data_IF_898078697419
#
_entry.id   IF_898078697419
#
_cell.length_a   1.000
_cell.length_b   1.000
_cell.length_c   1.000
_cell.angle_alpha   90.00
_cell.angle_beta   90.00
_cell.angle_gamma   90.00
#
_symmetry.space_group_name_H-M   'P 1'
#
loop_
_entity.id
_entity.type
_entity.pdbx_description
1 polymer ?
#
# COMPACT_ATOMS: atom_id res chain seq x y z
N UNK A 1 25.61 36.69 30.09
CA UNK A 1 24.46 37.47 29.58
C UNK A 1 23.79 36.03 29.26
N UNK A 2 22.61 36.11 29.58
CA UNK A 2 21.59 34.71 28.68
C UNK A 2 21.43 35.04 27.47
N UNK A 3 21.48 34.70 26.52
CA UNK A 3 20.49 34.51 24.94
C UNK A 3 19.73 33.97 24.93
N UNK A 4 18.24 34.61 24.39
CA UNK A 4 17.15 34.42 24.95
C UNK A 4 16.76 32.88 24.19
N UNK A 5 15.92 31.99 24.94
CA UNK A 5 14.87 31.04 24.65
C UNK A 5 14.03 31.78 23.30
N UNK A 6 14.63 31.69 22.39
CA UNK A 6 13.88 31.86 20.67
C UNK A 6 12.77 30.82 21.35
N UNK A 7 11.74 31.35 21.08
CA UNK A 7 10.01 30.15 21.11
C UNK A 7 10.14 29.14 19.98
N UNK A 8 10.52 28.27 20.31
CA UNK A 8 10.25 27.26 19.28
C UNK A 8 9.23 26.74 19.33
N UNK A 9 8.40 26.30 17.72
CA UNK A 9 6.62 25.87 17.79
C UNK A 9 5.60 26.94 18.18
N UNK A 10 6.05 28.09 17.91
CA UNK A 10 5.34 28.97 17.99
C UNK A 10 3.76 29.10 17.22
N UNK A 11 2.82 28.86 18.00
CA UNK A 11 1.62 28.74 16.99
C UNK A 11 1.58 27.40 16.86
N UNK A 12 2.11 26.43 17.33
CA UNK A 12 2.09 24.85 16.42
C UNK A 12 1.25 24.20 18.56
N UNK A 13 0.75 23.08 17.83
CA UNK A 13 -0.35 22.56 19.27
C UNK A 13 0.60 21.35 19.61
N UNK A 14 1.51 21.40 20.08
CA UNK A 14 2.33 19.86 20.68
C UNK A 14 1.86 19.74 21.39
N UNK A 15 0.98 19.91 22.49
CA UNK A 15 -0.11 18.46 22.86
C UNK A 15 -0.91 17.84 22.04
N UNK A 16 -1.42 18.56 21.09
CA UNK A 16 -2.26 17.43 20.24
C UNK A 16 -1.10 16.76 19.43
N UNK A 17 0.20 16.58 18.87
CA UNK A 17 0.89 15.95 18.12
C UNK A 17 1.01 15.04 18.40
N UNK A 18 0.85 14.07 19.50
CA UNK A 18 1.15 12.70 19.85
C UNK A 18 -0.12 11.68 20.08
N UNK A 19 0.49 10.61 19.69
CA UNK A 19 -0.26 9.38 19.74
C UNK A 19 0.43 8.84 20.52
N UNK A 20 -0.32 8.76 21.81
CA UNK A 20 -0.19 7.81 22.39
C UNK A 20 -0.79 6.37 23.20
N UNK A 21 -0.42 5.68 22.04
CA UNK A 21 -1.35 4.04 22.06
C UNK A 21 -0.08 3.41 22.86
N UNK A 22 -0.95 2.63 23.72
CA UNK A 22 -0.07 1.52 24.29
C UNK A 22 1.68 1.11 23.63
N UNK A 23 1.81 1.04 22.83
CA UNK A 23 3.31 0.98 21.88
C UNK A 23 4.03 1.60 21.96
N UNK A 24 3.49 3.26 21.69
CA UNK A 24 4.24 4.52 21.92
C UNK A 24 5.15 4.66 22.97
N UNK A 25 3.85 4.54 24.05
CA UNK A 25 4.23 4.68 25.44
C UNK A 25 5.24 3.85 26.27
N UNK A 26 5.43 2.72 25.60
CA UNK A 26 6.27 1.23 25.63
C UNK A 26 7.57 1.20 25.41
N UNK A 27 7.45 1.96 23.97
CA UNK A 27 8.84 2.23 22.83
C UNK A 27 9.48 3.36 23.47
N UNK A 28 8.84 4.32 23.26
CA UNK A 28 9.45 5.73 22.73
C UNK A 28 9.23 6.39 23.76
N UNK A 29 8.23 6.43 25.00
CA UNK A 29 7.96 7.84 25.71
C UNK A 29 8.91 7.68 26.85
N UNK A 30 9.98 9.02 26.90
CA UNK A 30 10.93 8.94 28.58
C UNK A 30 10.17 9.55 29.22
N UNK A 31 10.33 9.79 30.67
CA UNK A 31 10.07 10.82 31.68
C UNK A 31 10.41 12.03 30.85
N UNK A 32 9.72 12.65 31.00
CA UNK A 32 9.47 14.46 30.35
C UNK A 32 9.79 15.20 32.19
N UNK A 33 10.67 16.32 31.66
CA UNK A 33 11.77 17.11 31.36
C UNK A 33 12.84 16.22 31.73
N UNK A 34 13.66 15.88 30.35
CA UNK A 34 15.06 15.65 31.00
C UNK A 34 15.75 16.60 31.71
N UNK A 35 16.59 15.59 32.60
CA UNK A 35 17.62 16.87 33.37
C UNK A 35 18.81 17.03 32.47
N UNK A 36 19.26 18.23 32.55
CA UNK A 36 20.50 19.42 32.11
C UNK A 36 21.70 18.04 31.90
N UNK A 37 21.95 17.46 33.34
CA UNK A 37 22.89 16.48 33.58
C UNK A 37 22.68 15.18 32.54
N UNK A 38 21.63 14.98 32.06
CA UNK A 38 21.06 13.94 31.00
C UNK A 38 21.19 14.35 29.75
N UNK A 39 21.00 15.42 29.22
CA UNK A 39 21.10 15.89 28.17
C UNK A 39 22.72 15.54 27.72
N UNK A 40 23.75 16.42 28.87
CA UNK A 40 24.76 16.72 28.75
C UNK A 40 25.71 15.16 28.64
N UNK A 41 25.06 14.47 29.14
CA UNK A 41 25.97 13.12 29.45
C UNK A 41 25.51 11.93 27.73
N UNK A 42 24.52 12.23 27.37
CA UNK A 42 24.02 11.67 26.24
C UNK A 42 24.41 12.52 24.60
N UNK A 43 24.76 13.79 25.00
CA UNK A 43 25.28 14.83 24.14
C UNK A 43 26.32 13.84 23.49
N UNK A 44 27.44 13.67 25.40
CA UNK A 44 29.00 13.18 25.44
C UNK A 44 28.58 11.87 24.74
N UNK A 45 27.71 10.91 24.53
CA UNK A 45 27.77 9.46 24.61
C UNK A 45 27.51 9.53 23.30
N UNK A 46 26.82 10.59 22.35
CA UNK A 46 26.39 10.25 21.06
C UNK A 46 27.41 11.23 20.49
N UNK A 47 29.05 11.04 20.54
CA UNK A 47 30.20 11.49 19.64
C UNK A 47 29.88 13.19 20.08
N UNK A 48 29.68 13.76 21.14
CA UNK A 48 29.30 15.32 21.30
C UNK A 48 28.69 16.08 20.52
N UNK A 49 27.35 15.77 19.58
CA UNK A 49 26.61 16.44 19.11
C UNK A 49 25.91 17.43 19.94
N UNK A 50 25.80 18.48 19.86
CA UNK A 50 24.59 18.96 20.67
C UNK A 50 23.45 19.28 20.06
N UNK A 51 22.59 18.58 20.91
CA UNK A 51 20.97 18.57 20.69
C UNK A 51 20.77 19.93 20.28
N UNK A 52 19.70 20.13 18.95
CA UNK A 52 18.98 21.43 18.45
C UNK A 52 18.28 22.05 19.65
N UNK A 53 17.96 23.01 19.76
CA UNK A 53 17.38 24.12 21.35
C UNK A 53 15.27 23.28 20.34
N UNK A 54 15.33 23.58 19.61
CA UNK A 54 13.86 22.81 19.09
C UNK A 54 13.78 21.44 19.60
N UNK A 55 14.63 20.68 18.91
CA UNK A 55 14.28 19.16 19.57
C UNK A 55 14.14 18.83 21.48
N UNK A 56 15.04 19.68 22.17
CA UNK A 56 14.78 20.08 23.64
C UNK A 56 13.72 20.30 23.83
N UNK A 57 12.87 21.51 23.37
CA UNK A 57 11.76 21.59 23.64
C UNK A 57 10.62 21.13 23.48
N UNK A 58 10.76 20.35 22.24
CA UNK A 58 9.42 19.43 21.80
C UNK A 58 9.75 18.13 23.09
N UNK A 59 10.78 17.51 23.31
CA UNK A 59 11.29 16.57 24.08
C UNK A 59 10.51 17.32 25.41
N UNK A 60 10.93 18.34 25.93
CA UNK A 60 10.40 18.80 27.58
C UNK A 60 8.80 18.88 27.34
N UNK A 61 8.11 18.58 26.39
CA UNK A 61 6.68 18.83 26.58
C UNK A 61 6.14 18.23 26.45
N UNK A 62 6.92 16.70 25.81
CA UNK A 62 6.81 15.25 25.63
C UNK A 62 7.14 14.53 24.90
N UNK A 63 8.44 13.75 25.48
CA UNK A 63 9.80 13.33 25.60
C UNK A 63 9.49 11.75 24.77
N UNK A 64 9.46 12.16 23.36
CA UNK A 64 9.45 10.78 22.38
C UNK A 64 7.86 10.64 22.13
N UNK A 65 7.86 9.44 21.12
CA UNK A 65 6.54 9.36 20.85
C UNK A 65 6.34 8.82 19.34
N UNK A 66 5.48 8.74 19.13
CA UNK A 66 4.63 8.50 17.65
C UNK A 66 3.81 9.47 17.43
N UNK A 67 3.59 10.72 16.15
CA UNK A 67 3.20 12.03 15.97
C UNK A 67 2.02 11.26 15.50
N UNK A 68 0.70 11.91 15.47
CA UNK A 68 -0.82 11.95 14.75
C UNK A 68 -0.34 12.19 13.20
N UNK A 69 0.76 13.11 12.75
CA UNK A 69 0.62 13.27 11.59
C UNK A 69 2.68 12.78 10.91
N UNK A 70 2.52 12.06 10.64
CA UNK A 70 4.06 11.09 10.28
C UNK A 70 5.04 10.98 9.01
N UNK A 71 3.87 11.79 8.10
CA UNK A 71 4.35 12.00 6.04
C UNK A 71 4.81 13.72 6.40
N UNK A 72 6.12 13.41 5.75
CA UNK A 72 7.10 14.69 5.08
C UNK A 72 6.97 15.11 3.95
N UNK A 73 6.54 16.07 3.01
CA UNK A 73 6.47 16.39 1.79
C UNK A 73 7.92 16.17 1.62
N UNK A 74 8.37 15.61 -0.21
CA UNK A 74 9.44 15.80 -0.16
C UNK A 74 9.30 16.16 -1.89
N UNK A 75 10.39 16.67 -2.46
CA UNK A 75 10.59 17.27 -3.95
C UNK A 75 11.80 16.42 -4.64
N UNK A 76 12.49 15.97 -3.96
CA UNK A 76 13.35 14.45 -4.47
C UNK A 76 12.98 13.67 -3.97
N UNK A 77 12.92 12.02 -4.62
CA UNK A 77 12.20 10.64 -4.42
C UNK A 77 13.28 10.45 -3.73
N UNK A 78 12.62 9.46 -2.89
CA UNK A 78 13.35 8.44 -2.06
C UNK A 78 13.48 6.88 -2.22
N UNK A 79 14.50 5.80 -1.64
CA UNK A 79 13.80 4.44 -2.45
C UNK A 79 12.23 4.15 -1.91
N UNK A 80 11.49 4.58 -1.20
CA UNK A 80 10.08 4.16 -0.51
C UNK A 80 9.08 4.87 -1.18
N UNK A 81 9.25 6.28 -1.46
CA UNK A 81 8.26 7.18 -2.36
C UNK A 81 8.56 8.17 -3.08
N UNK A 82 7.79 8.66 -3.59
CA UNK A 82 8.61 9.65 -5.14
C UNK A 82 8.51 11.25 -4.73
N UNK A 83 7.16 11.29 -3.65
CA UNK A 83 6.89 12.61 -3.06
C UNK A 83 6.87 12.80 -2.06
N UNK A 84 7.23 12.12 -0.72
CA UNK A 84 7.15 11.99 0.64
C UNK A 84 7.98 11.11 1.57
N UNK A 85 8.12 11.08 2.40
CA UNK A 85 9.00 9.82 3.41
C UNK A 85 8.02 9.86 4.47
N UNK A 86 7.74 8.65 5.44
CA UNK A 86 7.08 8.66 6.66
C UNK A 86 8.13 8.56 7.69
N UNK A 87 7.56 8.57 8.73
CA UNK A 87 8.19 8.26 10.30
C UNK A 87 7.39 7.43 10.98
N UNK A 88 7.84 6.49 11.64
CA UNK A 88 7.34 5.39 12.99
C UNK A 88 7.33 6.13 13.89
N UNK A 89 8.23 6.76 14.96
CA UNK A 89 8.23 7.30 16.22
C UNK A 89 9.67 8.63 15.96
N UNK A 90 9.28 9.39 16.90
CA UNK A 90 10.47 10.22 17.29
C UNK A 90 10.99 9.43 18.48
N UNK A 91 12.58 9.75 18.71
CA UNK A 91 13.45 8.89 19.90
C UNK A 91 13.41 10.13 21.02
N UNK A 92 13.17 9.89 21.81
CA UNK A 92 13.09 10.76 23.65
C UNK A 92 14.58 10.67 23.81
N UNK A 93 14.51 11.87 24.62
CA UNK A 93 15.70 11.87 25.30
C UNK A 93 15.61 11.23 26.62
N UNK A 94 16.55 9.87 25.95
CA UNK A 94 16.70 8.87 27.64
C UNK A 94 17.43 7.48 27.13
N UNK A 95 17.19 6.71 28.20
CA UNK A 95 18.30 5.13 28.04
C UNK A 95 16.91 4.25 28.67
N UNK A 96 16.18 4.81 28.73
CA UNK A 96 15.18 3.22 29.46
C UNK A 96 13.95 2.86 28.38
N UNK A 97 13.76 3.42 27.39
CA UNK A 97 13.04 2.94 26.39
C UNK A 97 14.17 2.38 24.96
N UNK A 98 13.31 1.41 24.52
CA UNK A 98 14.41 0.72 23.48
C UNK A 98 14.45 1.74 22.25
N UNK A 99 13.70 2.81 21.84
CA UNK A 99 13.76 3.37 21.16
C UNK A 99 14.10 4.63 21.32
N UNK A 100 14.78 5.31 22.82
CA UNK A 100 15.41 6.22 23.19
C UNK A 100 16.81 6.08 22.51
N UNK A 101 17.10 8.00 22.71
CA UNK A 101 18.60 8.09 21.90
C UNK A 101 19.73 7.46 22.08
N UNK A 102 19.70 7.13 23.61
CA UNK A 102 20.76 5.79 24.28
C UNK A 102 19.88 4.73 24.74
N UNK A 103 18.91 4.38 23.99
CA UNK A 103 18.34 2.84 23.82
C UNK A 103 18.73 2.22 23.24
N UNK A 104 18.34 0.80 23.69
CA UNK A 104 18.57 -0.61 22.68
C UNK A 104 18.62 0.03 20.94
N UNK A 105 17.75 0.37 20.60
CA UNK A 105 17.98 0.69 19.07
C UNK A 105 18.32 2.46 18.56
N UNK A 106 19.41 3.00 19.47
CA UNK A 106 19.20 4.48 19.47
C UNK A 106 20.37 4.80 18.56
N UNK A 107 20.68 5.69 18.22
CA UNK A 107 21.39 6.04 17.02
C UNK A 107 23.06 5.77 17.25
N UNK A 108 23.47 4.84 18.48
CA UNK A 108 25.12 3.97 18.51
C UNK A 108 24.63 2.78 18.03
N UNK A 109 23.66 2.07 17.90
CA UNK A 109 23.41 0.98 17.32
C UNK A 109 23.22 0.71 16.10
N UNK A 110 22.89 1.90 15.59
CA UNK A 110 22.59 1.83 14.44
C UNK A 110 23.95 2.35 12.95
N UNK A 111 24.70 3.26 13.51
CA UNK A 111 26.01 3.21 13.31
C UNK A 111 26.90 2.32 13.66
N UNK A 112 27.10 1.73 14.96
CA UNK A 112 28.03 0.30 15.09
C UNK A 112 27.74 -0.56 14.77
N UNK A 113 26.16 -1.19 14.30
CA UNK A 113 25.83 -2.38 14.50
C UNK A 113 25.05 -2.51 13.24
N UNK A 114 25.06 -1.32 12.55
CA UNK A 114 24.54 -1.39 10.76
C UNK A 114 25.00 -0.59 10.04
N UNK A 115 26.31 0.05 10.68
CA UNK A 115 27.01 0.80 9.67
C UNK A 115 26.66 2.12 9.36
N UNK A 116 25.62 2.53 9.40
CA UNK A 116 25.06 3.67 9.16
C UNK A 116 26.00 5.33 9.52
N UNK A 117 26.13 5.90 8.17
CA UNK A 117 27.46 7.06 8.60
C UNK A 117 27.43 7.90 10.01
N UNK A 118 28.50 7.71 10.41
CA UNK A 118 28.22 9.13 11.86
C UNK A 118 28.42 10.65 11.38
N UNK A 119 27.27 10.81 10.95
CA UNK A 119 26.90 12.45 10.64
C UNK A 119 26.39 12.76 11.87
N UNK A 120 25.98 12.67 12.82
CA UNK A 120 25.19 13.04 13.40
C UNK A 120 23.91 12.18 14.66
N UNK A 121 23.19 12.20 15.15
CA UNK A 121 22.38 11.81 15.40
C UNK A 121 20.89 11.38 14.59
N UNK A 122 20.93 10.36 14.88
CA UNK A 122 19.48 9.32 14.29
C UNK A 122 18.09 9.43 15.33
N UNK A 123 17.39 10.15 14.94
CA UNK A 123 16.53 10.41 15.77
C UNK A 123 15.07 10.35 15.99
N UNK A 124 15.05 9.86 14.12
CA UNK A 124 13.57 9.32 13.85
C UNK A 124 13.68 7.64 13.10
N UNK A 125 12.65 6.83 13.27
CA UNK A 125 12.67 5.18 12.25
C UNK A 125 11.75 5.85 11.16
N UNK A 126 11.89 5.24 10.33
CA UNK A 126 10.82 4.75 8.78
C UNK A 126 9.95 3.36 9.60
N UNK A 127 8.93 3.03 8.30
CA UNK A 127 8.78 2.08 8.38
C UNK A 127 9.35 0.56 7.84
N UNK A 128 11.00 1.21 7.13
CA UNK A 128 11.41 -0.13 6.31
C UNK A 128 11.89 -0.49 7.78
N UNK A 129 12.17 -0.44 8.70
CA UNK A 129 12.80 -1.66 9.38
C UNK A 129 14.59 -1.41 9.49
N UNK A 130 14.91 -0.01 9.28
CA UNK A 130 15.97 0.19 9.38
C UNK A 130 16.48 0.26 7.92
N UNK A 131 16.16 0.03 7.29
CA UNK A 131 16.68 0.35 5.65
C UNK A 131 16.74 1.36 5.18
N UNK A 132 16.12 2.61 5.86
CA UNK A 132 16.41 4.35 5.86
C UNK A 132 15.78 4.40 7.32
N UNK A 133 16.76 5.61 7.71
CA UNK A 133 16.42 6.56 8.61
C UNK A 133 16.33 8.11 8.82
N UNK A 134 16.24 8.88 9.31
CA UNK A 134 16.26 9.93 9.31
C UNK A 134 17.23 10.42 10.81
N UNK A 135 18.25 11.96 9.52
CA UNK A 135 19.36 11.46 10.84
C UNK A 135 18.89 13.34 11.08
N UNK A 136 19.86 14.21 12.28
CA UNK A 136 20.20 15.32 12.43
C UNK A 136 21.75 15.27 11.79
N UNK A 137 22.15 16.30 10.42
CA UNK A 137 22.98 16.07 9.63
C UNK A 137 24.24 17.37 10.35
N UNK A 138 25.31 17.32 10.83
CA UNK A 138 26.04 17.95 11.34
C UNK A 138 27.09 18.30 10.60
N UNK A 139 27.28 17.57 9.44
CA UNK A 139 28.81 17.53 8.31
C UNK A 139 29.23 18.94 8.53
N UNK A 140 27.75 19.58 8.27
CA UNK A 140 28.12 21.24 7.25
C UNK A 140 28.28 22.29 8.61
N UNK A 141 27.79 22.20 9.87
CA UNK A 141 27.95 23.02 10.79
C UNK A 141 28.40 23.26 11.83
N UNK A 142 29.37 21.98 11.79
CA UNK A 142 29.79 21.02 13.04
C UNK A 142 29.20 20.70 14.52
N UNK A 143 29.91 20.06 15.34
CA UNK A 143 28.95 18.94 16.39
C UNK A 143 28.05 20.23 16.96
N UNK A 144 28.33 21.43 17.26
CA UNK A 144 27.64 22.50 17.76
C UNK A 144 26.88 23.45 17.22
N UNK A 145 26.64 23.24 15.85
CA UNK A 145 25.93 24.00 14.96
C UNK A 145 24.36 23.60 14.99
N UNK A 146 23.64 24.19 14.47
CA UNK A 146 22.42 23.96 14.05
C UNK A 146 22.51 23.11 12.71
N UNK A 147 21.90 21.66 13.00
CA UNK A 147 21.82 20.48 12.27
C UNK A 147 20.40 20.94 10.84
N UNK A 148 21.12 20.56 9.93
CA UNK A 148 19.65 20.33 8.76
C UNK A 148 19.38 18.22 9.50
N UNK A 149 18.00 18.09 8.83
CA UNK A 149 17.21 16.92 8.92
C UNK A 149 17.83 16.50 7.27
N UNK A 150 18.43 15.10 7.35
CA UNK A 150 18.32 14.60 6.16
C UNK A 150 17.33 12.78 6.33
N UNK A 151 17.45 12.50 5.20
CA UNK A 151 16.98 10.85 5.04
C UNK A 151 18.70 9.87 4.79
N UNK A 152 18.69 9.03 5.21
CA UNK A 152 19.74 7.87 4.94
C UNK A 152 18.96 6.85 4.04
N UNK A 153 19.47 6.36 3.37
CA UNK A 153 19.10 5.07 2.39
C UNK A 153 20.01 4.14 2.50
N UNK A 154 20.55 2.86 3.15
CA UNK A 154 20.87 1.80 3.23
C UNK A 154 21.28 1.25 2.15
N UNK A 155 20.08 0.95 1.72
CA UNK A 155 19.67 -0.12 0.18
C UNK A 155 20.63 0.74 -0.66
N UNK A 156 20.45 2.01 -0.90
CA UNK A 156 21.14 3.36 -1.77
C UNK A 156 22.70 3.32 -1.55
N UNK A 157 23.52 2.32 -0.97
CA UNK A 157 24.53 2.82 -0.64
C UNK A 157 25.12 3.80 0.36
N UNK A 158 23.64 4.06 1.30
CA UNK A 158 24.10 5.10 2.22
C UNK A 158 23.35 6.33 2.08
N UNK A 159 22.87 6.65 0.72
CA UNK A 159 22.83 8.05 -0.01
C UNK A 159 21.64 8.78 0.84
N UNK A 160 22.46 9.97 0.75
CA UNK A 160 21.68 11.30 1.69
C UNK A 160 21.16 12.20 1.06
N UNK A 161 19.73 11.82 1.25
CA UNK A 161 19.12 13.46 0.82
C UNK A 161 18.43 14.41 1.67
N UNK A 162 18.38 15.49 1.93
CA UNK A 162 17.92 16.73 2.33
C UNK A 162 16.44 16.62 2.42
N UNK A 163 15.86 16.95 4.13
CA UNK A 163 14.77 16.60 4.38
C UNK A 163 13.81 18.15 4.36
N UNK A 164 14.78 18.48 5.93
CA UNK A 164 14.02 20.36 5.85
C UNK A 164 15.54 20.73 6.34
N UNK A 165 15.75 22.15 6.50
CA UNK A 165 16.46 22.97 6.77
C UNK A 165 17.36 22.76 8.41
N UNK A 166 15.81 22.12 9.59
CA UNK A 166 16.61 22.20 10.72
C UNK A 166 14.84 21.22 11.41
N UNK A 167 15.19 21.28 12.41
CA UNK A 167 14.12 20.02 13.10
C UNK A 167 12.88 20.54 13.38
N UNK A 168 12.60 21.82 13.86
CA UNK A 168 11.90 22.62 14.11
C UNK A 168 10.51 22.29 12.74
N UNK A 169 11.18 22.90 11.41
CA UNK A 169 10.78 23.06 9.82
C UNK A 169 10.40 21.49 9.63
N UNK A 170 11.51 20.24 10.11
CA UNK A 170 10.67 18.80 9.98
C UNK A 170 9.40 18.88 10.66
N UNK A 171 8.91 19.02 12.17
CA UNK A 171 8.33 18.68 13.01
C UNK A 171 6.73 19.51 12.68
N UNK A 172 7.47 20.67 12.27
CA UNK A 172 5.83 21.51 11.80
C UNK A 172 5.29 21.14 10.14
N UNK A 173 6.61 20.59 9.82
CA UNK A 173 6.13 20.17 8.31
C UNK A 173 5.56 19.04 7.72
N UNK A 174 5.44 17.93 9.12
CA UNK A 174 4.26 16.87 9.17
C UNK A 174 3.44 16.98 8.29
N UNK A 175 2.48 16.31 7.81
CA UNK A 175 0.75 16.05 7.49
C UNK A 175 0.72 14.82 7.86
N UNK A 176 -0.74 14.80 7.75
CA UNK A 176 -1.32 13.66 7.64
C UNK A 176 -1.72 12.42 6.72
N UNK A 177 -1.34 11.45 6.96
CA UNK A 177 -1.24 10.56 6.01
C UNK A 177 -2.36 10.33 4.86
N UNK A 178 -3.98 10.71 5.08
CA UNK A 178 -5.05 10.97 4.28
C UNK A 178 -4.68 12.06 3.11
N UNK A 179 -2.99 13.00 3.38
CA UNK A 179 -3.13 13.90 1.99
C UNK A 179 -2.44 12.79 0.88
N UNK A 180 -1.70 11.42 1.05
CA UNK A 180 -1.42 10.81 0.53
C UNK A 180 -2.49 9.02 0.22
N UNK A 181 -3.67 9.40 0.52
CA UNK A 181 -4.86 8.35 0.35
C UNK A 181 -5.53 8.54 -1.18
N UNK A 182 -4.41 7.50 -1.48
CA UNK A 182 -5.47 7.74 -3.26
C UNK A 182 -6.94 6.56 -3.13
N UNK A 183 -7.49 6.26 -2.25
CA UNK A 183 -7.70 4.76 -2.23
C UNK A 183 -9.60 5.31 -3.09
N UNK A 184 -9.79 6.56 -3.36
CA UNK A 184 -11.31 7.18 -2.90
C UNK A 184 -11.23 7.55 -4.74
N UNK A 185 -10.00 7.65 -5.31
CA UNK A 185 -9.48 8.05 -6.58
C UNK A 185 -9.38 6.72 -6.92
N UNK A 186 -8.72 5.86 -6.82
CA UNK A 186 -8.71 4.42 -7.54
C UNK A 186 -9.89 4.08 -7.68
N UNK A 187 -10.92 3.93 -6.46
CA UNK A 187 -12.09 3.14 -6.24
C UNK A 187 -12.87 4.42 -7.73
N UNK A 188 -12.75 5.05 -8.08
CA UNK A 188 -13.55 5.95 -8.94
C UNK A 188 -13.32 5.55 -10.39
N UNK A 189 -11.61 5.85 -10.55
CA UNK A 189 -11.00 4.77 -11.75
C UNK A 189 -11.64 3.77 -12.27
N UNK A 190 -11.78 2.83 -10.90
CA UNK A 190 -11.83 1.10 -10.94
C UNK A 190 -13.44 1.37 -11.79
N UNK A 191 -14.14 1.95 -11.01
CA UNK A 191 -15.48 2.37 -11.26
C UNK A 191 -16.02 2.46 -12.53
N UNK A 192 -15.06 3.77 -13.20
CA UNK A 192 -14.78 3.78 -14.47
C UNK A 192 -14.67 2.83 -15.77
N UNK A 193 -13.49 1.57 -15.04
CA UNK A 193 -12.88 1.10 -16.05
C UNK A 193 -13.87 -0.51 -16.13
N UNK A 194 -15.12 -0.37 -15.14
CA UNK A 194 -16.27 -1.26 -15.02
C UNK A 194 -17.43 -0.73 -16.10
N UNK A 195 -17.66 0.53 -16.08
CA UNK A 195 -18.74 1.17 -16.40
C UNK A 195 -18.54 1.52 -17.82
N UNK A 196 -17.20 1.98 -18.11
CA UNK A 196 -17.22 3.04 -19.77
C UNK A 196 -15.71 2.06 -20.08
N UNK A 197 -15.62 0.70 -19.77
CA UNK A 197 -13.96 0.18 -20.46
C UNK A 197 -14.86 -0.75 -21.32
N UNK A 198 -14.44 -0.83 -22.57
CA UNK A 198 -14.63 -1.55 -24.03
C UNK A 198 -14.34 -2.84 -23.28
N UNK A 199 -15.19 -4.07 -23.81
CA UNK A 199 -14.74 -5.65 -23.14
C UNK A 199 -13.73 -5.96 -24.17
N UNK A 200 -13.39 -7.35 -23.53
CA UNK A 200 -12.41 -7.78 -24.54
C UNK A 200 -13.39 -8.61 -26.27
N UNK A 201 -12.77 -8.51 -27.33
CA UNK A 201 -13.31 -9.00 -28.21
C UNK A 201 -13.81 -10.50 -28.23
N UNK A 202 -13.55 -11.41 -26.74
CA UNK A 202 -13.62 -13.15 -26.12
C UNK A 202 -15.13 -12.39 -25.61
N UNK A 203 -15.27 -11.36 -24.66
CA UNK A 203 -16.17 -11.15 -23.53
C UNK A 203 -17.48 -10.72 -24.89
N UNK A 204 -16.98 -9.74 -26.06
CA UNK A 204 -18.42 -9.12 -27.09
C UNK A 204 -18.74 -10.56 -27.98
N UNK A 205 -17.77 -11.50 -28.17
CA UNK A 205 -18.40 -12.87 -28.83
C UNK A 205 -19.31 -13.66 -27.84
N UNK A 206 -18.68 -13.57 -26.82
CA UNK A 206 -19.34 -14.58 -25.55
C UNK A 206 -21.30 -14.24 -25.52
N UNK A 207 -21.12 -12.44 -25.24
CA UNK A 207 -22.88 -11.74 -24.85
C UNK A 207 -23.58 -12.58 -26.02
N UNK A 208 -23.09 -12.59 -27.38
CA UNK A 208 -24.00 -12.56 -28.37
C UNK A 208 -23.72 -14.10 -28.57
N UNK A 209 -23.35 -15.07 -28.39
CA UNK A 209 -23.28 -16.71 -28.33
C UNK A 209 -24.95 -16.99 -27.14
N UNK A 210 -24.65 -16.39 -26.09
CA UNK A 210 -25.97 -16.19 -24.63
C UNK A 210 -26.86 -15.37 -25.27
N UNK A 211 -27.29 -14.54 -26.14
CA UNK A 211 -27.93 -13.49 -26.00
C UNK A 211 -29.11 -13.76 -25.97
N UNK A 212 -29.87 -15.46 -26.92
CA UNK A 212 -31.06 -15.81 -26.79
C UNK A 212 -31.40 -16.81 -24.93
N UNK A 213 -30.31 -16.70 -24.38
CA UNK A 213 -30.67 -16.83 -22.83
C UNK A 213 -30.54 -15.43 -21.80
N UNK A 214 -29.59 -15.15 -22.10
CA UNK A 214 -29.63 -13.86 -21.30
C UNK A 214 -29.01 -12.72 -22.22
N UNK A 215 -30.30 -12.01 -22.40
CA UNK A 215 -30.36 -10.61 -23.01
C UNK A 215 -29.67 -9.78 -22.17
N UNK A 216 -29.21 -8.84 -22.56
CA UNK A 216 -28.17 -7.77 -22.25
C UNK A 216 -27.16 -8.18 -21.23
N UNK A 217 -26.39 -9.21 -21.56
CA UNK A 217 -25.05 -9.92 -20.85
C UNK A 217 -24.13 -9.09 -20.59
N UNK A 218 -24.09 -7.77 -21.10
CA UNK A 218 -23.02 -6.97 -21.13
C UNK A 218 -23.45 -6.42 -19.86
N UNK A 219 -24.21 -5.73 -19.33
CA UNK A 219 -24.95 -4.96 -18.74
C UNK A 219 -25.04 -5.75 -17.31
N UNK A 220 -25.46 -7.03 -17.27
CA UNK A 220 -24.90 -7.92 -16.22
C UNK A 220 -23.53 -7.93 -15.89
N UNK A 221 -22.63 -8.18 -16.92
CA UNK A 221 -21.14 -7.93 -16.66
C UNK A 221 -21.18 -6.90 -15.51
N UNK A 222 -21.49 -5.39 -16.18
CA UNK A 222 -20.91 -4.14 -15.53
C UNK A 222 -21.55 -4.32 -14.01
N UNK A 223 -22.82 -4.78 -14.23
CA UNK A 223 -24.02 -4.24 -13.03
C UNK A 223 -22.64 -5.53 -11.83
N UNK A 224 -22.27 -6.95 -12.13
CA UNK A 224 -21.82 -7.32 -11.13
C UNK A 224 -20.53 -6.51 -10.82
N UNK A 225 -19.56 -6.48 -11.61
CA UNK A 225 -17.96 -5.87 -12.11
C UNK A 225 -18.02 -4.86 -11.32
N UNK A 226 -19.21 -3.58 -11.06
CA UNK A 226 -19.65 -2.72 -10.20
C UNK A 226 -20.02 -2.87 -8.93
N UNK A 227 -20.61 -3.96 -8.54
CA UNK A 227 -20.97 -4.56 -7.05
C UNK A 227 -19.25 -5.06 -6.34
N UNK A 228 -18.43 -5.89 -7.40
CA UNK A 228 -17.34 -5.96 -6.71
C UNK A 228 -16.48 -4.91 -6.79
N UNK A 229 -16.08 -3.68 -7.21
CA UNK A 229 -15.58 -2.40 -6.92
C UNK A 229 -16.16 -1.66 -5.64
N UNK A 230 -17.25 -1.62 -5.33
CA UNK A 230 -18.01 -0.97 -4.28
C UNK A 230 -17.96 -1.66 -3.43
N UNK A 231 -17.51 -3.45 -3.01
CA UNK A 231 -17.15 -4.11 -1.90
C UNK A 231 -16.18 -3.88 -1.25
N UNK A 232 -15.04 -3.58 -2.51
CA UNK A 232 -13.53 -4.09 -2.57
C UNK A 232 -12.35 -2.69 -2.56
N UNK A 233 -13.64 -1.46 -3.27
CA UNK A 233 -12.49 -0.72 -4.21
C UNK A 233 -11.94 -0.44 -4.79
N UNK A 234 -11.60 -1.45 -5.47
CA UNK A 234 -11.16 -1.98 -6.50
C UNK A 234 -11.71 -3.21 -7.58
N UNK A 235 -10.86 -3.28 -8.62
CA UNK A 235 -11.76 -4.35 -9.88
C UNK A 235 -10.74 -5.71 -9.45
N UNK A 236 -10.44 -6.31 -8.63
CA UNK A 236 -9.74 -7.33 -8.97
C UNK A 236 -11.01 -9.01 -8.30
N UNK A 237 -10.32 -10.31 -8.30
CA UNK A 237 -11.20 -11.18 -8.64
C UNK A 237 -10.62 -11.77 -7.58
N UNK A 238 -11.33 -12.26 -6.13
CA UNK A 238 -10.92 -13.06 -5.55
C UNK A 238 -11.32 -14.47 -4.44
N UNK A 239 -11.28 -14.87 -3.58
CA UNK A 239 -12.58 -15.90 -2.59
C UNK A 239 -13.71 -15.23 -2.39
N UNK A 240 -14.29 -14.00 -2.65
CA UNK A 240 -15.39 -13.55 -2.17
C UNK A 240 -16.17 -13.44 -3.00
N UNK A 241 -17.52 -13.73 -2.27
CA UNK A 241 -18.78 -13.97 -2.91
C UNK A 241 -19.12 -13.52 -4.41
N UNK A 242 -18.86 -12.36 -4.94
CA UNK A 242 -19.47 -11.73 -5.68
C UNK A 242 -18.12 -12.50 -7.11
N UNK A 243 -16.80 -12.24 -6.44
CA UNK A 243 -15.31 -12.71 -7.64
C UNK A 243 -16.28 -14.05 -7.62
N UNK A 244 -16.42 -15.15 -6.70
CA UNK A 244 -16.96 -16.46 -7.11
C UNK A 244 -17.73 -16.59 -8.04
N UNK A 245 -19.14 -15.30 -8.50
CA UNK A 245 -20.31 -15.49 -9.16
C UNK A 245 -19.36 -14.74 -10.14
N UNK A 246 -19.10 -13.92 -10.54
CA UNK A 246 -18.07 -13.58 -11.64
C UNK A 246 -17.22 -14.53 -12.31
N UNK A 247 -16.46 -15.76 -11.61
CA UNK A 247 -15.46 -16.85 -11.92
C UNK A 247 -16.93 -17.77 -13.02
N UNK A 248 -17.46 -17.63 -12.00
CA UNK A 248 -19.03 -18.91 -12.97
C UNK A 248 -19.41 -18.14 -14.26
N UNK A 249 -19.79 -16.66 -14.22
CA UNK A 249 -20.14 -16.41 -15.25
C UNK A 249 -19.01 -16.11 -16.76
N UNK A 250 -18.21 -16.06 -16.36
CA UNK A 250 -16.28 -15.85 -17.13
C UNK A 250 -16.69 -17.36 -17.20
N UNK A 251 -16.59 -18.51 -16.54
CA UNK A 251 -16.80 -19.73 -17.31
C UNK A 251 -18.00 -20.00 -18.23
N UNK A 252 -19.00 -19.65 -17.74
CA UNK A 252 -20.41 -20.18 -18.62
C UNK A 252 -19.86 -19.62 -20.19
N UNK A 253 -19.77 -18.26 -20.41
CA UNK A 253 -20.05 -17.28 -21.07
C UNK A 253 -18.56 -17.89 -21.92
N UNK A 254 -17.36 -18.26 -21.43
CA UNK A 254 -16.24 -19.02 -22.41
C UNK A 254 -16.59 -20.30 -22.60
N UNK A 255 -17.37 -21.03 -21.98
CA UNK A 255 -17.48 -22.38 -22.81
C UNK A 255 -18.91 -22.02 -23.59
N UNK A 256 -19.55 -21.07 -23.89
CA UNK A 256 -20.51 -20.87 -24.86
C UNK A 256 -19.71 -21.67 -26.29
N UNK A 257 -18.36 -20.62 -26.61
CA UNK A 257 -17.79 -20.91 -27.89
C UNK A 257 -16.79 -21.95 -27.96
N UNK A 258 -16.19 -22.51 -26.22
CA UNK A 258 -14.69 -23.05 -26.22
C UNK A 258 -14.86 -24.17 -25.79
N UNK A 259 -14.07 -25.45 -26.21
CA UNK A 259 -14.23 -26.78 -25.63
C UNK A 259 -13.03 -26.22 -24.48
N UNK A 260 -13.42 -26.95 -23.36
CA UNK A 260 -12.06 -26.60 -22.10
C UNK A 260 -12.37 -28.02 -21.54
N UNK A 261 -11.04 -28.66 -22.10
CA UNK A 261 -10.46 -30.20 -21.82
C UNK A 261 -9.59 -30.40 -20.61
N UNK A 262 -9.25 -29.21 -20.16
CA UNK A 262 -8.77 -28.89 -18.78
C UNK A 262 -8.62 -27.46 -18.25
N UNK A 263 -8.45 -27.63 -16.64
CA UNK A 263 -7.81 -26.12 -15.84
C UNK A 263 -6.64 -25.03 -16.60
N UNK A 264 -5.69 -26.21 -17.18
CA UNK A 264 -4.83 -25.20 -17.77
C UNK A 264 -5.13 -24.65 -19.18
N UNK A 265 -6.10 -25.64 -19.98
CA UNK A 265 -6.95 -24.99 -21.41
C UNK A 265 -7.52 -23.45 -20.88
N UNK A 266 -8.40 -23.77 -19.87
CA UNK A 266 -9.41 -22.86 -19.85
C UNK A 266 -8.44 -21.07 -19.44
N UNK A 267 -7.31 -21.73 -18.37
CA UNK A 267 -6.39 -20.28 -17.58
C UNK A 267 -5.58 -19.65 -19.10
N UNK A 268 -5.14 -20.57 -19.96
CA UNK A 268 -3.86 -19.74 -21.02
C UNK A 268 -4.31 -20.97 -21.87
N UNK A 269 -3.87 -20.51 -23.63
CA UNK A 269 -3.66 -21.41 -24.60
C UNK A 269 -2.78 -21.98 -24.66
N UNK A 270 -2.40 -23.13 -25.31
CA UNK A 270 -1.11 -23.79 -25.34
C UNK A 270 -0.41 -23.10 -25.79
N UNK A 271 0.87 -23.20 -25.44
CA UNK A 271 2.29 -22.69 -25.73
C UNK A 271 2.52 -22.46 -27.45
N UNK A 272 2.24 -23.78 -27.93
CA UNK A 272 2.30 -24.03 -29.20
C UNK A 272 1.41 -22.89 -30.39
N UNK A 273 0.43 -22.26 -29.76
CA UNK A 273 -0.06 -21.50 -30.36
C UNK A 273 0.23 -19.90 -29.75
N UNK A 274 -0.13 -19.24 -30.95
CA UNK A 274 -0.12 -17.42 -31.31
C UNK A 274 -1.18 -17.01 -30.29
N UNK A 275 -1.04 -16.36 -29.23
CA UNK A 275 -2.25 -15.48 -28.50
C UNK A 275 -3.11 -14.69 -29.25
N UNK A 276 -4.84 -15.15 -29.41
CA UNK A 276 -5.74 -14.62 -30.02
C UNK A 276 -6.76 -14.23 -29.70
N UNK A 277 -7.45 -13.24 -30.03
CA UNK A 277 -9.09 -13.35 -29.24
C UNK A 277 -9.55 -14.81 -30.61
N UNK A 278 -9.40 -14.75 -31.62
CA UNK A 278 -9.79 -15.94 -32.07
C UNK A 278 -9.86 -17.55 -31.48
N UNK A 279 -9.34 -17.60 -30.53
CA UNK A 279 -9.02 -18.83 -29.81
C UNK A 279 -8.68 -18.27 -28.47
N UNK A 280 -9.05 -17.87 -27.69
CA UNK A 280 -8.79 -16.51 -26.21
C UNK A 280 -8.46 -17.98 -25.09
N UNK A 281 -8.41 -17.52 -23.60
CA UNK A 281 -8.34 -18.15 -22.60
C UNK A 281 -8.74 -17.48 -21.59
N UNK A 282 -8.91 -17.50 -20.58
CA UNK A 282 -9.46 -16.67 -19.46
C UNK A 282 -8.71 -15.15 -19.33
N UNK A 283 -7.35 -15.29 -19.55
CA UNK A 283 -6.23 -14.15 -19.36
C UNK A 283 -6.89 -13.40 -20.91
N UNK A 284 -7.26 -13.48 -21.74
CA UNK A 284 -7.64 -12.61 -22.75
C UNK A 284 -8.90 -12.19 -22.69
N UNK A 285 -9.56 -13.09 -21.57
CA UNK A 285 -11.14 -12.72 -21.74
C UNK A 285 -11.53 -11.59 -20.83
N UNK A 286 -10.30 -11.17 -19.66
CA UNK A 286 -10.75 -10.63 -18.53
C UNK A 286 -9.09 -9.81 -17.88
N UNK A 287 -8.13 -10.80 -18.08
CA UNK A 287 -7.35 -10.45 -16.90
C UNK A 287 -5.88 -9.30 -17.70
N UNK A 288 -5.91 -9.83 -19.25
CA UNK A 288 -4.63 -9.26 -20.02
C UNK A 288 -5.13 -8.51 -21.30
N UNK A 289 -4.63 -7.69 -21.95
CA UNK A 289 -4.79 -7.57 -23.33
C UNK A 289 -4.06 -7.37 -24.50
N UNK A 290 -4.18 -7.74 -25.60
CA UNK A 290 -2.90 -8.00 -26.48
C UNK A 290 -2.36 -6.44 -27.11
N UNK A 291 -0.81 -6.02 -26.67
CA UNK A 291 -0.71 -4.96 -27.29
C UNK A 291 -1.22 -4.53 -28.37
N UNK A 292 -1.33 -5.08 -29.38
CA UNK A 292 -1.98 -4.41 -30.59
C UNK A 292 -3.44 -4.48 -30.59
N UNK A 293 -4.01 -4.65 -29.58
CA UNK A 293 -5.71 -5.23 -29.51
C UNK A 293 -6.35 -4.64 -27.91
N UNK A 294 -5.75 -3.32 -27.63
CA UNK A 294 -6.62 -3.01 -26.02
C UNK A 294 -7.24 -3.30 -25.66
N UNK A 295 -8.19 -3.19 -24.94
CA UNK A 295 -9.42 -3.37 -23.99
C UNK A 295 -9.33 -2.78 -22.78
N UNK A 296 -10.39 -1.68 -22.34
CA UNK A 296 -11.01 -1.26 -20.84
C UNK A 296 -11.18 -2.11 -20.05
N UNK A 297 -12.26 -3.08 -20.08
CA UNK A 297 -12.96 -3.53 -19.37
C UNK A 297 -11.70 -4.63 -18.56
N UNK A 298 -11.28 -4.81 -17.86
CA UNK A 298 -10.11 -6.12 -17.15
C UNK A 298 -9.78 -5.51 -15.79
N UNK A 299 -9.06 -6.53 -15.60
CA UNK A 299 -8.41 -6.47 -13.64
C UNK A 299 -6.80 -6.08 -13.59
N UNK A 300 -6.36 -5.96 -15.09
CA UNK A 300 -4.76 -5.79 -15.31
C UNK A 300 -4.05 -7.27 -14.37
N UNK A 301 -4.36 -8.15 -14.24
CA UNK A 301 -3.74 -9.02 -13.55
C UNK A 301 -4.87 -10.17 -13.08
N UNK A 302 -4.03 -11.34 -12.32
CA UNK A 302 -4.87 -12.23 -11.22
C UNK A 302 -4.04 -13.00 -10.56
N UNK A 303 -4.40 -13.58 -9.48
CA UNK A 303 -3.89 -14.64 -9.01
C UNK A 303 -4.22 -16.36 -8.69
N UNK A 304 -3.41 -17.04 -9.28
CA UNK A 304 -4.17 -18.67 -10.39
C UNK A 304 -4.68 -19.15 -8.73
N UNK A 305 -4.18 -19.04 -7.93
CA UNK A 305 -4.45 -19.60 -6.65
C UNK A 305 -6.14 -19.55 -6.18
N UNK A 306 -6.46 -18.21 -6.17
CA UNK A 306 -8.10 -17.95 -5.90
C UNK A 306 -8.83 -18.76 -7.22
N UNK A 307 -8.25 -18.58 -8.99
CA UNK A 307 -8.67 -19.17 -9.91
C UNK A 307 -8.93 -21.04 -9.82
N UNK A 308 -7.63 -21.89 -8.87
CA UNK A 308 -7.83 -22.85 -8.78
C UNK A 308 -8.34 -23.54 -7.99
N UNK A 309 -8.77 -22.64 -6.85
CA UNK A 309 -9.52 -22.49 -5.55
C UNK A 309 -11.02 -23.00 -6.15
N UNK A 310 -11.52 -21.78 -7.14
CA UNK A 310 -12.63 -21.61 -7.53
C UNK A 310 -13.23 -23.12 -8.36
N UNK A 311 -12.24 -23.40 -9.21
CA UNK A 311 -12.51 -24.91 -10.20
C UNK A 311 -12.87 -25.89 -9.31
N UNK A 312 -11.73 -26.09 -8.47
CA UNK A 312 -11.81 -27.06 -7.56
C UNK A 312 -13.16 -26.85 -6.31
N UNK A 313 -13.34 -25.94 -6.11
CA UNK A 313 -14.78 -25.56 -5.40
C UNK A 313 -15.86 -26.10 -6.44
N UNK A 314 -16.18 -25.88 -7.73
CA UNK A 314 -16.97 -25.62 -8.48
C UNK A 314 -17.17 -27.71 -9.18
N UNK A 315 -15.91 -28.30 -9.57
CA UNK A 315 -15.90 -30.05 -9.33
C UNK A 315 -16.79 -30.24 -8.45
N UNK A 316 -15.62 -30.11 -7.36
CA UNK A 316 -16.47 -30.57 -6.02
C UNK A 316 -17.63 -30.64 -5.78
N UNK A 317 -18.19 -29.57 -5.98
CA UNK A 317 -19.82 -29.01 -5.57
C UNK A 317 -20.74 -29.54 -6.87
N UNK A 318 -20.26 -30.26 -7.83
CA UNK A 318 -20.67 -30.55 -9.26
C UNK A 318 -21.82 -29.42 -9.77
N UNK A 319 -20.97 -28.56 -9.38
CA UNK A 319 -21.55 -27.29 -10.89
C UNK A 319 -20.82 -27.27 -11.82
N UNK A 320 -19.66 -27.91 -11.80
CA UNK A 320 -18.93 -27.95 -13.23
C UNK A 320 -18.85 -29.73 -13.03
N UNK A 321 -19.11 -30.20 -14.47
CA UNK A 321 -18.83 -31.31 -14.79
C UNK A 321 -18.10 -31.95 -16.45
N UNK A 322 -17.22 -33.07 -16.32
CA UNK A 322 -17.24 -33.27 -17.48
C UNK A 322 -18.04 -34.02 -18.29
N UNK A 323 -18.47 -33.29 -19.54
CA UNK A 323 -18.85 -33.57 -20.78
C UNK A 323 -18.16 -34.57 -21.84
N UNK A 324 -19.46 -35.14 -23.19
CA UNK A 324 -18.09 -35.21 -23.97
C UNK A 324 -17.13 -33.64 -25.14
N UNK A 325 -18.25 -32.88 -24.85
CA UNK A 325 -17.23 -31.79 -24.94
C UNK A 325 -16.54 -30.87 -24.16
N UNK A 326 -16.14 -31.63 -23.43
CA UNK A 326 -15.18 -31.09 -22.03
C UNK A 326 -16.26 -30.58 -20.88
N UNK A 327 -15.63 -29.84 -19.98
CA UNK A 327 -15.71 -29.33 -18.60
C UNK A 327 -16.82 -28.00 -18.75
N UNK A 328 -18.14 -28.61 -18.46
CA UNK A 328 -19.05 -27.21 -18.23
C UNK A 328 -19.80 -27.22 -17.23
N UNK A 329 -20.59 -25.98 -16.99
CA UNK A 329 -21.60 -26.04 -15.93
C UNK A 329 -22.76 -26.91 -16.41
N UNK A 330 -23.25 -27.15 -15.02
CA UNK A 330 -24.60 -27.89 -15.12
C UNK A 330 -25.80 -26.88 -15.61
N UNK A 331 -26.53 -27.54 -15.68
CA UNK A 331 -28.39 -26.88 -16.07
C UNK A 331 -28.79 -26.30 -14.89
N UNK A 332 -28.64 -26.70 -13.51
CA UNK A 332 -28.78 -26.20 -12.39
C UNK A 332 -27.95 -25.45 -11.72
N UNK A 333 -26.65 -25.44 -12.06
CA UNK A 333 -25.61 -24.21 -11.89
C UNK A 333 -26.13 -22.94 -12.81
N UNK A 334 -26.09 -23.62 -13.80
CA UNK A 334 -26.35 -22.22 -15.06
C UNK A 334 -27.52 -21.51 -14.25
N UNK A 335 -28.97 -21.85 -14.29
CA UNK A 335 -30.11 -21.28 -13.80
C UNK A 335 -29.79 -20.68 -12.33
N UNK A 336 -28.91 -21.05 -11.65
CA UNK A 336 -28.60 -20.83 -10.35
C UNK A 336 -27.74 -19.51 -10.63
N UNK A 337 -26.76 -19.56 -11.42
CA UNK A 337 -25.80 -18.19 -12.01
C UNK A 337 -26.60 -16.94 -12.44
N UNK A 338 -27.98 -17.51 -13.26
CA UNK A 338 -28.84 -16.16 -14.11
C UNK A 338 -29.59 -15.56 -13.08
N UNK A 339 -30.11 -16.44 -12.02
CA UNK A 339 -31.34 -15.90 -10.84
C UNK A 339 -30.15 -14.73 -10.13
N UNK A 340 -28.71 -15.16 -9.73
CA UNK A 340 -27.82 -14.08 -8.94
C UNK A 340 -27.45 -13.43 -9.69
N UNK A 341 -27.26 -13.36 -11.15
CA UNK A 341 -27.01 -12.32 -12.30
C UNK A 341 -27.88 -11.50 -11.92
N UNK A 342 -29.45 -11.98 -12.14
CA UNK A 342 -30.65 -10.71 -12.00
C UNK A 342 -30.91 -9.81 -10.86
N UNK A 343 -30.54 -10.72 -9.50
CA UNK A 343 -30.49 -9.96 -8.16
C UNK A 343 -29.73 -8.92 -7.96
N UNK A 344 -28.23 -9.12 -8.28
CA UNK A 344 -27.11 -8.26 -8.72
C UNK A 344 -28.07 -7.34 -9.58
N UNK A 345 -28.48 -7.02 -10.75
CA UNK A 345 -28.69 -6.48 -11.85
C UNK A 345 -30.20 -5.38 -11.08
N UNK A 346 -31.06 -6.02 -10.46
CA UNK A 346 -31.72 -5.39 -9.82
C UNK A 346 -31.52 -4.44 -8.43
N UNK A 347 -30.23 -5.10 -8.17
CA UNK A 347 -30.18 -4.01 -6.32
C UNK A 347 -29.40 -3.15 -6.57
N UNK A 348 -29.14 -2.37 -7.98
CA UNK A 348 -28.39 -1.83 -8.72
C UNK A 348 -28.90 -0.13 -9.64
N UNK A 349 -30.55 -1.07 -9.16
CA UNK A 349 -31.12 0.18 -10.18
C UNK A 349 -31.90 1.01 -9.55
#
# INVERSE_FOLDING_TARGET
MREGAVGYFEGFDVAGFWDDSAYALGEYVEEAPSSRELIASLEEELGGYRLPGSYIALMTAHNGGIPTRVHFPMTEPTSWAEDHIEITGIRGIGRTRPQSLGGEYGSLFWIDMWEYPDIGVYFADTPSAGHDMLALDYRACGRHGEPTVVHVDQEGDFAITSVAENFEAFVTGLVDGSVYDTSEQDRLAALATVRDGGFSPALLRAFREVADVLPDADRHMRALAETVVRDKGFFALHADTRSMLMYDYLFWLFTSFNQVDSFERYVSAPPEHERSYALPDYELMIAFDLVSEPYGFRTGGYAPGFLEEWWKSRIASGHIVETADGFRLTDAAIAALLDELATVAGAGG
#
